data_IF_116704465755
#
_entry.id   IF_116704465755
#
_cell.length_a   1.000
_cell.length_b   1.000
_cell.length_c   1.000
_cell.angle_alpha   90.00
_cell.angle_beta   90.00
_cell.angle_gamma   90.00
#
_symmetry.space_group_name_H-M   'P 1'
#
loop_
_entity.id
_entity.type
_entity.pdbx_description
1 polymer ?
#
# COMPACT_ATOMS: atom_id res chain seq x y z
N UNK A 1 -10.03 -8.71 21.26
CA UNK A 1 -10.54 -7.92 22.54
C UNK A 1 -12.32 -7.47 21.99
N UNK A 2 -12.81 -7.41 21.05
CA UNK A 2 -14.41 -7.28 21.22
C UNK A 2 -15.42 -8.41 21.78
N UNK A 3 -15.02 -9.54 21.98
CA UNK A 3 -16.03 -10.66 22.09
C UNK A 3 -16.25 -10.97 23.99
N UNK A 4 -15.11 -10.58 24.27
CA UNK A 4 -15.02 -10.38 25.86
C UNK A 4 -15.69 -9.06 26.38
N UNK A 5 -16.17 -7.96 25.69
CA UNK A 5 -16.79 -7.17 26.28
C UNK A 5 -18.44 -7.52 25.56
N UNK A 6 -18.57 -8.38 24.43
CA UNK A 6 -20.27 -8.48 24.67
C UNK A 6 -20.66 -9.39 25.66
N UNK A 7 -19.78 -10.58 25.98
CA UNK A 7 -19.99 -11.14 26.89
C UNK A 7 -20.43 -10.66 28.15
N UNK A 8 -19.38 -9.57 28.85
CA UNK A 8 -19.12 -8.80 30.11
C UNK A 8 -20.77 -7.88 30.03
N UNK A 9 -21.49 -7.58 28.67
CA UNK A 9 -22.41 -6.44 28.41
C UNK A 9 -24.04 -6.94 28.65
N UNK A 10 -23.23 -8.37 27.85
CA UNK A 10 -25.29 -9.56 28.01
C UNK A 10 -25.39 -9.76 29.43
N UNK A 11 -24.47 -10.03 30.48
CA UNK A 11 -24.38 -9.66 32.30
C UNK A 11 -24.93 -8.55 32.76
N UNK A 12 -25.33 -7.29 32.20
CA UNK A 12 -25.49 -5.91 32.76
C UNK A 12 -27.38 -5.90 32.92
N UNK A 13 -27.72 -6.35 32.00
CA UNK A 13 -29.45 -6.13 31.68
C UNK A 13 -30.49 -7.10 32.73
N UNK A 14 -30.27 -6.41 33.65
CA UNK A 14 -31.78 -5.85 33.61
C UNK A 14 -32.75 -7.09 35.08
N UNK A 15 -31.96 -8.32 35.77
CA UNK A 15 -32.42 -9.59 36.49
C UNK A 15 -31.47 -9.31 37.44
N UNK A 16 -30.12 -9.10 37.99
CA UNK A 16 -29.69 -9.56 38.47
C UNK A 16 -30.12 -8.54 40.65
N UNK A 17 -29.78 -9.86 41.30
CA UNK A 17 -30.73 -9.37 42.54
C UNK A 17 -29.38 -8.54 43.42
N UNK A 18 -29.54 -7.51 43.91
CA UNK A 18 -29.35 -6.13 44.73
C UNK A 18 -27.65 -6.79 45.05
N UNK A 19 -27.03 -7.87 45.09
CA UNK A 19 -25.60 -7.76 45.81
C UNK A 19 -24.60 -7.25 44.39
N UNK A 20 -23.99 -6.58 45.12
CA UNK A 20 -22.42 -5.84 44.62
C UNK A 20 -21.81 -7.59 44.59
N UNK A 21 -20.44 -7.65 44.23
CA UNK A 21 -19.51 -8.82 43.88
C UNK A 21 -19.20 -8.30 45.78
N UNK A 22 -18.99 -9.47 46.21
CA UNK A 22 -18.89 -9.58 47.95
C UNK A 22 -17.53 -9.71 47.59
N UNK A 23 -16.66 -8.74 47.61
CA UNK A 23 -15.12 -8.78 47.94
C UNK A 23 -14.86 -8.94 48.84
N UNK A 24 -14.07 -9.85 49.50
CA UNK A 24 -13.78 -10.05 51.26
C UNK A 24 -11.78 -9.90 51.13
N UNK A 25 -11.70 -9.46 52.04
CA UNK A 25 -10.35 -9.11 52.62
C UNK A 25 -9.59 -9.69 53.71
N UNK A 26 -9.03 -10.95 53.31
CA UNK A 26 -8.88 -11.49 54.91
C UNK A 26 -7.02 -11.44 55.07
N UNK A 27 -6.47 -11.04 56.46
CA UNK A 27 -4.84 -10.56 56.37
C UNK A 27 -4.75 -11.95 57.09
N UNK A 28 -3.48 -11.83 56.10
CA UNK A 28 -2.73 -13.18 56.39
C UNK A 28 -1.68 -13.13 58.02
N UNK A 29 -1.61 -13.82 58.63
CA UNK A 29 -0.88 -14.11 59.70
C UNK A 29 0.73 -13.48 59.36
N UNK A 30 1.01 -12.50 59.75
CA UNK A 30 2.16 -12.04 59.81
C UNK A 30 1.91 -10.48 58.82
N UNK A 31 0.75 -9.55 58.76
CA UNK A 31 0.44 -8.56 58.76
C UNK A 31 1.12 -7.45 57.71
N UNK A 32 1.76 -8.04 56.43
CA UNK A 32 2.17 -7.48 55.34
C UNK A 32 1.11 -8.11 54.18
N UNK A 33 0.29 -8.90 53.95
CA UNK A 33 -0.26 -9.24 52.79
C UNK A 33 -1.89 -9.74 53.50
N UNK A 34 -2.92 -9.38 52.33
CA UNK A 34 -4.30 -9.27 52.14
C UNK A 34 -4.60 -10.43 51.13
N UNK A 35 -5.42 -11.32 51.20
CA UNK A 35 -6.06 -12.30 50.32
C UNK A 35 -7.27 -11.31 49.66
N UNK A 36 -7.21 -11.70 48.49
CA UNK A 36 -8.45 -10.67 48.06
C UNK A 36 -9.50 -11.55 46.90
N UNK A 37 -10.10 -12.01 47.95
CA UNK A 37 -11.29 -13.10 47.44
C UNK A 37 -12.81 -12.56 46.57
N UNK A 38 -12.32 -12.19 45.28
CA UNK A 38 -13.50 -12.20 44.25
C UNK A 38 -14.74 -13.23 44.44
N UNK A 39 -15.79 -12.90 44.94
CA UNK A 39 -17.00 -14.10 44.67
C UNK A 39 -17.42 -13.57 43.22
N UNK A 40 -17.04 -14.22 41.77
CA UNK A 40 -17.48 -13.82 41.03
C UNK A 40 -19.33 -15.04 40.70
N UNK A 41 -20.12 -14.60 41.23
CA UNK A 41 -21.45 -15.05 41.46
C UNK A 41 -21.81 -15.42 39.85
N UNK A 42 -21.45 -17.02 38.93
CA UNK A 42 -21.82 -16.73 37.98
C UNK A 42 -23.28 -16.89 38.07
N UNK A 43 -23.73 -15.48 37.63
CA UNK A 43 -25.54 -15.88 36.69
C UNK A 43 -25.28 -16.75 36.08
N UNK A 44 -26.13 -17.76 35.87
CA UNK A 44 -26.28 -18.87 35.17
C UNK A 44 -27.34 -18.44 33.96
N UNK A 45 -26.77 -17.39 33.04
CA UNK A 45 -27.88 -17.50 31.85
C UNK A 45 -29.01 -18.30 32.09
N UNK A 46 -30.39 -17.93 32.26
CA UNK A 46 -31.66 -19.37 31.82
C UNK A 46 -30.81 -20.13 30.50
N UNK A 47 -31.41 -21.53 30.88
CA UNK A 47 -30.56 -22.55 29.89
C UNK A 47 -30.80 -21.94 27.77
N UNK A 48 -32.70 -21.42 28.58
CA UNK A 48 -32.80 -21.03 26.89
C UNK A 48 -32.62 -19.64 26.57
N UNK A 49 -32.12 -18.56 27.36
CA UNK A 49 -31.80 -17.41 26.68
C UNK A 49 -30.28 -17.64 26.31
N UNK A 50 -29.40 -18.62 26.82
CA UNK A 50 -27.91 -19.02 26.47
C UNK A 50 -28.30 -19.91 25.12
N UNK A 51 -29.23 -20.70 24.93
CA UNK A 51 -29.27 -21.31 23.78
C UNK A 51 -29.57 -20.43 22.79
N UNK A 52 -30.76 -19.52 22.82
CA UNK A 52 -31.04 -18.07 22.04
C UNK A 52 -29.49 -17.08 21.32
N UNK A 53 -28.72 -16.85 22.63
CA UNK A 53 -27.91 -16.27 22.27
C UNK A 53 -26.67 -16.94 21.54
N UNK A 54 -25.98 -18.38 21.74
CA UNK A 54 -25.34 -19.35 21.06
C UNK A 54 -26.24 -19.36 19.74
N UNK A 55 -27.29 -19.41 19.45
CA UNK A 55 -27.93 -19.52 17.42
C UNK A 55 -27.54 -18.01 16.93
N UNK A 56 -28.17 -17.37 17.81
CA UNK A 56 -27.77 -15.40 16.87
C UNK A 56 -26.17 -15.86 17.02
N UNK A 57 -25.55 -16.03 17.79
CA UNK A 57 -24.10 -16.08 17.48
C UNK A 57 -23.78 -16.73 16.11
N UNK A 58 -23.98 -17.82 16.31
CA UNK A 58 -23.61 -18.83 15.11
C UNK A 58 -24.63 -17.98 13.84
N UNK A 59 -25.47 -17.22 13.89
CA UNK A 59 -26.19 -16.92 13.06
C UNK A 59 -25.33 -15.79 12.29
N UNK A 60 -23.95 -15.05 12.96
CA UNK A 60 -23.57 -13.75 13.01
C UNK A 60 -22.50 -13.95 12.08
N UNK A 61 -21.97 -15.35 12.19
CA UNK A 61 -21.20 -15.65 11.30
C UNK A 61 -20.19 -15.25 11.30
N UNK A 62 -19.29 -14.50 12.40
CA UNK A 62 -18.30 -13.63 12.69
C UNK A 62 -16.39 -13.97 11.89
N UNK A 63 -16.92 -15.42 11.99
CA UNK A 63 -15.73 -15.53 11.35
C UNK A 63 -15.37 -15.39 9.56
N UNK A 64 -16.53 -15.48 9.16
CA UNK A 64 -16.81 -14.63 7.55
C UNK A 64 -16.50 -13.52 7.74
N UNK A 65 -17.21 -12.52 8.49
CA UNK A 65 -17.08 -11.16 8.45
C UNK A 65 -15.76 -11.08 8.70
N UNK A 66 -15.10 -11.66 9.65
CA UNK A 66 -13.48 -11.22 10.06
C UNK A 66 -12.48 -11.54 9.14
N UNK A 67 -12.95 -12.73 8.62
CA UNK A 67 -11.78 -12.77 7.02
C UNK A 67 -12.07 -12.17 5.79
N UNK A 68 -13.43 -11.64 5.65
CA UNK A 68 -13.26 -10.50 5.03
C UNK A 68 -12.98 -9.44 4.84
N UNK A 69 -13.26 -8.95 6.35
CA UNK A 69 -12.28 -7.73 6.91
C UNK A 69 -10.75 -7.91 6.95
N UNK A 70 -10.38 -8.82 6.75
CA UNK A 70 -8.54 -9.26 6.99
C UNK A 70 -8.79 -9.05 5.63
N UNK A 71 -9.11 -9.46 4.76
CA UNK A 71 -9.07 -9.45 3.10
C UNK A 71 -9.42 -8.03 2.20
N UNK A 72 -10.15 -7.41 3.01
CA UNK A 72 -10.46 -6.22 2.72
C UNK A 72 -9.30 -5.06 3.19
N UNK A 73 -8.25 -5.14 4.42
CA UNK A 73 -7.44 -4.26 4.54
C UNK A 73 -6.44 -5.39 3.90
N UNK A 74 -5.71 -6.18 3.76
CA UNK A 74 -4.51 -6.66 2.89
C UNK A 74 -4.95 -5.92 1.40
N UNK A 75 -6.26 -5.83 0.79
CA UNK A 75 -6.47 -5.40 -0.54
C UNK A 75 -6.03 -4.35 -0.65
N UNK A 76 -6.58 -3.28 0.37
CA UNK A 76 -6.45 -1.65 0.31
C UNK A 76 -4.92 -1.65 0.65
N UNK A 77 -3.57 -2.30 1.60
CA UNK A 77 -2.75 -2.43 2.10
C UNK A 77 -1.87 -2.57 0.41
N UNK A 78 -2.44 -3.63 -0.33
CA UNK A 78 -1.82 -3.71 -2.04
C UNK A 78 -2.11 -2.61 -2.54
N UNK A 79 -3.35 -2.11 -2.70
CA UNK A 79 -3.74 -1.21 -3.68
C UNK A 79 -2.63 0.10 -3.43
N UNK A 80 -2.53 0.56 -2.21
CA UNK A 80 -1.73 1.69 -1.96
C UNK A 80 -0.51 1.83 -1.93
N UNK A 81 0.38 0.47 -2.17
CA UNK A 81 1.26 0.09 -2.04
C UNK A 81 1.74 0.01 -3.63
N UNK A 82 0.84 -0.68 -4.99
CA UNK A 82 0.49 -0.25 -6.24
C UNK A 82 1.04 0.87 -6.66
N UNK A 83 -0.92 1.78 -5.82
CA UNK A 83 -0.82 3.26 -6.50
C UNK A 83 0.79 3.95 -6.42
N UNK A 84 1.39 3.59 -5.27
CA UNK A 84 2.75 4.59 -4.72
C UNK A 84 3.79 4.23 -5.60
N UNK A 85 4.22 2.63 -6.30
CA UNK A 85 4.88 2.17 -7.46
C UNK A 85 5.11 2.47 -8.17
N UNK A 86 3.19 3.07 -8.96
CA UNK A 86 3.28 3.61 -10.31
C UNK A 86 3.56 5.00 -10.10
N UNK A 87 3.38 5.89 -9.27
CA UNK A 87 3.93 7.20 -8.93
C UNK A 87 4.96 7.25 -9.06
N UNK A 88 6.06 6.38 -8.41
CA UNK A 88 7.31 6.59 -8.37
C UNK A 88 7.96 5.76 -9.77
N UNK A 89 7.72 5.13 -10.27
CA UNK A 89 7.61 4.44 -11.94
C UNK A 89 7.54 5.60 -13.26
N UNK A 90 6.25 6.30 -12.87
CA UNK A 90 5.96 7.17 -13.60
C UNK A 90 7.05 8.63 -13.72
N UNK A 91 7.61 8.83 -12.19
CA UNK A 91 8.62 9.40 -12.13
C UNK A 91 10.14 9.14 -12.55
N UNK A 92 10.66 7.78 -12.55
CA UNK A 92 11.63 7.56 -13.64
C UNK A 92 11.48 7.61 -14.79
N UNK A 93 10.56 6.77 -15.30
CA UNK A 93 10.35 6.68 -16.40
C UNK A 93 10.52 8.43 -17.40
N UNK A 94 9.70 9.35 -16.26
CA UNK A 94 10.44 11.17 -16.56
C UNK A 94 11.32 10.98 -16.80
N UNK A 95 12.25 11.02 -15.87
CA UNK A 95 13.69 11.10 -15.65
C UNK A 95 14.16 10.80 -16.54
N UNK A 96 14.49 9.51 -16.92
CA UNK A 96 14.86 8.75 -17.90
C UNK A 96 14.66 10.01 -19.50
N UNK A 97 13.80 9.97 -19.41
CA UNK A 97 13.19 10.48 -20.58
C UNK A 97 13.91 12.14 -21.25
N UNK A 98 13.97 12.70 -19.74
CA UNK A 98 14.42 14.03 -19.90
C UNK A 98 15.94 14.04 -20.16
N UNK A 99 16.77 12.55 -19.62
CA UNK A 99 18.17 12.34 -19.94
C UNK A 99 18.34 11.63 -21.19
N UNK A 100 17.61 11.47 -21.84
CA UNK A 100 17.93 10.66 -23.20
C UNK A 100 17.63 12.32 -23.75
N UNK A 101 16.67 12.80 -23.70
CA UNK A 101 16.57 14.04 -24.40
C UNK A 101 17.66 15.26 -24.95
N UNK A 102 18.30 15.33 -23.03
CA UNK A 102 19.47 16.59 -23.04
C UNK A 102 20.64 15.27 -23.93
N UNK A 103 20.82 14.05 -23.92
CA UNK A 103 21.83 13.48 -24.71
C UNK A 103 22.16 13.54 -26.13
N UNK A 104 20.34 13.55 -26.64
CA UNK A 104 19.90 13.85 -27.65
C UNK A 104 20.58 15.03 -28.53
N UNK A 105 20.23 16.05 -27.52
CA UNK A 105 20.70 17.28 -28.03
C UNK A 105 22.15 17.29 -27.82
N UNK A 106 23.13 17.05 -27.08
CA UNK A 106 24.42 16.91 -26.93
C UNK A 106 24.92 16.11 -28.56
N UNK A 107 24.86 15.22 -28.60
CA UNK A 107 24.68 14.39 -29.86
C UNK A 107 24.82 15.30 -31.16
N UNK A 108 23.67 15.77 -31.16
CA UNK A 108 22.96 16.78 -32.17
C UNK A 108 24.25 17.92 -32.50
N UNK A 109 24.66 18.08 -31.11
CA UNK A 109 25.65 19.52 -31.31
C UNK A 109 26.75 19.16 -31.90
N UNK A 110 27.70 18.12 -31.05
CA UNK A 110 28.71 17.76 -31.40
C UNK A 110 28.55 17.38 -33.01
N UNK A 111 27.54 17.04 -33.61
CA UNK A 111 27.30 16.97 -35.10
C UNK A 111 27.56 17.96 -35.77
N UNK A 112 26.69 18.94 -35.08
CA UNK A 112 26.63 20.00 -36.00
C UNK A 112 28.26 21.11 -35.92
N UNK A 113 28.91 20.87 -34.46
CA UNK A 113 30.29 21.33 -34.47
C UNK A 113 31.42 20.60 -35.84
N UNK A 114 31.37 19.11 -35.42
CA UNK A 114 31.79 18.12 -36.58
C UNK A 114 31.65 18.64 -38.18
N UNK A 115 30.53 18.89 -38.40
CA UNK A 115 29.96 19.32 -40.07
C UNK A 115 31.00 20.70 -40.02
N UNK A 116 30.43 21.75 -39.03
CA UNK A 116 30.86 23.02 -39.34
C UNK A 116 32.73 22.81 -39.58
N UNK A 117 33.38 22.21 -38.60
CA UNK A 117 34.92 22.19 -38.59
C UNK A 117 35.58 21.55 -40.12
N UNK A 118 34.64 20.03 -39.88
CA UNK A 118 34.74 19.54 -41.73
C UNK A 118 34.53 20.62 -43.13
N UNK A 119 33.73 21.83 -42.68
CA UNK A 119 33.12 22.46 -44.01
C UNK A 119 34.35 23.60 -43.68
N UNK A 120 34.73 24.45 -42.61
CA UNK A 120 35.77 25.32 -42.53
C UNK A 120 37.03 24.37 -42.93
N UNK A 121 37.41 23.44 -42.88
CA UNK A 121 39.36 22.34 -43.16
C UNK A 121 38.82 22.48 -45.12
N UNK A 122 37.70 22.40 -45.53
CA UNK A 122 37.35 22.22 -47.29
C UNK A 122 37.39 23.28 -47.84
N UNK A 123 37.22 24.83 -47.00
CA UNK A 123 37.72 26.17 -47.07
C UNK A 123 39.04 26.61 -46.70
N UNK A 124 39.39 25.95 -45.81
CA UNK A 124 41.10 26.51 -46.04
C UNK A 124 42.07 25.12 -46.42
N UNK A 125 41.46 24.10 -47.23
CA UNK A 125 42.38 23.07 -47.50
C UNK A 125 43.76 23.61 -48.49
N UNK A 126 43.17 24.34 -49.16
CA UNK A 126 43.84 25.59 -50.46
C UNK A 126 44.56 26.57 -50.46
N UNK A 127 44.14 27.03 -49.05
CA UNK A 127 44.46 28.82 -48.68
C UNK A 127 45.55 28.58 -47.61
N UNK A 128 45.22 27.77 -46.73
CA UNK A 128 46.85 28.14 -45.44
C UNK A 128 46.71 26.78 -45.25
N UNK A 129 47.68 26.06 -44.84
CA UNK A 129 47.94 24.77 -44.24
C UNK A 129 47.58 24.82 -43.10
N UNK A 130 48.21 25.43 -42.15
CA UNK A 130 48.13 25.84 -41.01
C UNK A 130 46.86 25.59 -40.15
N UNK A 131 46.29 26.61 -40.97
CA UNK A 131 44.71 26.55 -40.68
C UNK A 131 43.79 25.61 -41.34
N UNK A 132 44.00 24.43 -42.16
CA UNK A 132 43.38 23.32 -42.49
C UNK A 132 44.09 22.15 -41.46
N UNK A 133 45.23 21.95 -41.37
CA UNK A 133 45.24 21.18 -40.43
C UNK A 133 44.79 20.81 -38.87
N UNK A 134 44.76 22.56 -38.21
CA UNK A 134 43.77 22.48 -37.20
C UNK A 134 42.46 22.50 -37.51
N UNK A 135 42.02 22.78 -38.24
CA UNK A 135 40.46 22.39 -38.84
C UNK A 135 40.20 20.68 -38.74
N UNK A 136 41.16 19.86 -39.55
CA UNK A 136 41.27 18.66 -39.68
C UNK A 136 41.37 17.98 -38.00
N UNK A 137 42.33 18.75 -37.81
CA UNK A 137 42.12 18.12 -35.75
C UNK A 137 40.94 17.81 -34.93
N UNK A 138 40.29 19.43 -35.27
CA UNK A 138 38.93 20.11 -34.70
C UNK A 138 38.13 18.62 -34.83
N UNK A 139 37.72 18.22 -36.25
CA UNK A 139 36.66 17.67 -37.15
C UNK A 139 37.02 15.97 -36.57
N UNK A 140 38.64 15.55 -36.50
CA UNK A 140 38.60 14.39 -35.91
C UNK A 140 38.23 14.34 -34.72
N UNK A 141 38.44 15.05 -33.84
CA UNK A 141 38.31 14.94 -32.17
C UNK A 141 36.61 15.04 -32.21
N UNK A 142 35.68 15.62 -32.33
CA UNK A 142 34.88 16.14 -32.67
C UNK A 142 34.00 14.80 -32.74
N UNK A 143 34.83 14.59 -34.56
CA UNK A 143 33.93 13.25 -34.84
C UNK A 143 33.80 12.09 -34.07
N UNK A 144 35.23 11.54 -33.38
CA UNK A 144 35.53 10.86 -32.17
C UNK A 144 34.44 10.58 -31.01
N UNK A 145 34.37 12.28 -30.26
CA UNK A 145 33.58 12.62 -29.25
C UNK A 145 32.01 12.03 -29.80
N UNK A 146 31.54 12.42 -31.09
CA UNK A 146 30.23 12.35 -31.41
C UNK A 146 30.30 10.94 -31.43
N UNK A 147 30.92 10.29 -31.81
CA UNK A 147 30.94 8.45 -32.55
C UNK A 147 31.01 8.25 -30.77
N UNK A 148 31.76 8.41 -29.60
CA UNK A 148 31.59 7.69 -28.13
C UNK A 148 29.79 8.31 -27.74
N UNK A 149 29.55 9.36 -27.85
CA UNK A 149 28.20 9.54 -27.47
C UNK A 149 26.86 9.07 -28.25
N UNK A 150 27.27 8.69 -29.39
CA UNK A 150 26.25 7.96 -29.36
C UNK A 150 26.20 6.75 -29.46
N UNK A 151 27.04 5.83 -28.61
CA UNK A 151 27.36 4.80 -28.23
C UNK A 151 26.78 4.65 -26.66
N UNK A 152 26.70 5.94 -26.28
CA UNK A 152 26.27 6.37 -24.83
C UNK A 152 24.44 6.72 -25.35
N UNK A 153 24.08 6.97 -25.96
CA UNK A 153 22.87 7.25 -26.31
C UNK A 153 22.10 6.33 -26.74
N UNK A 154 22.47 5.08 -27.02
CA UNK A 154 22.17 4.00 -27.28
C UNK A 154 21.64 3.52 -26.48
N UNK A 155 23.01 2.74 -25.48
CA UNK A 155 22.33 2.85 -23.93
C UNK A 155 20.93 3.50 -23.34
N UNK A 156 21.05 4.64 -23.35
CA UNK A 156 20.11 5.59 -22.80
C UNK A 156 18.52 5.37 -23.01
N UNK A 157 18.91 5.07 -24.46
CA UNK A 157 17.68 4.20 -25.22
C UNK A 157 17.19 3.11 -24.40
N UNK A 158 17.85 2.28 -24.26
CA UNK A 158 17.26 0.74 -23.98
C UNK A 158 17.06 1.12 -22.00
N UNK A 159 17.87 1.65 -21.72
CA UNK A 159 17.15 1.94 -20.21
C UNK A 159 15.59 2.99 -20.43
N UNK A 160 15.77 4.13 -21.32
CA UNK A 160 14.24 4.70 -21.43
C UNK A 160 13.10 3.68 -21.71
N UNK A 161 13.56 2.45 -22.38
CA UNK A 161 12.62 1.67 -22.75
C UNK A 161 12.65 0.64 -21.55
N UNK A 162 13.36 0.28 -20.78
CA UNK A 162 13.57 -0.52 -19.83
C UNK A 162 12.40 0.61 -18.71
N UNK A 163 12.60 1.44 -18.37
CA UNK A 163 11.80 2.53 -17.36
C UNK A 163 10.26 2.94 -17.54
N UNK A 164 10.23 2.33 -19.26
CA UNK A 164 8.79 2.55 -19.68
C UNK A 164 7.97 1.17 -19.80
N UNK A 165 8.69 0.22 -19.86
CA UNK A 165 7.79 -1.38 -19.77
C UNK A 165 7.71 -1.17 -18.08
N UNK A 166 8.99 -0.94 -17.24
CA UNK A 166 8.20 -1.21 -16.21
C UNK A 166 7.12 -0.18 -14.95
N UNK A 167 7.02 0.74 -16.08
CA UNK A 167 5.92 1.99 -15.49
C UNK A 167 4.79 1.30 -16.26
N UNK A 168 4.82 0.46 -17.34
CA UNK A 168 3.63 -0.11 -17.77
C UNK A 168 3.36 -1.36 -16.71
N UNK A 169 3.98 -1.89 -16.48
CA UNK A 169 3.96 -3.57 -15.55
C UNK A 169 3.72 -3.00 -14.09
N UNK A 170 3.79 -1.43 -13.60
CA UNK A 170 3.49 -1.10 -12.51
C UNK A 170 1.77 -0.25 -12.55
N UNK A 171 1.72 0.20 -13.86
CA UNK A 171 0.23 0.29 -14.42
C UNK A 171 -0.81 -0.65 -14.15
N UNK A 172 -0.62 -2.11 -14.99
CA UNK A 172 -1.00 -3.16 -14.73
C UNK A 172 -1.33 -3.70 -13.54
N UNK A 173 -0.03 -3.42 -12.51
CA UNK A 173 -0.09 -4.36 -11.23
C UNK A 173 -1.10 -3.53 -10.28
N UNK A 174 -1.50 -1.93 -10.40
CA UNK A 174 -2.28 -1.39 -9.89
C UNK A 174 -3.36 -1.82 -10.26
N UNK A 175 -4.07 -1.54 -11.36
CA UNK A 175 -5.56 -2.12 -12.34
C UNK A 175 -5.60 -3.34 -11.34
N UNK A 176 -4.88 -4.08 -11.35
CA UNK A 176 -5.07 -5.81 -10.91
C UNK A 176 -5.68 -5.14 -9.49
N UNK A 177 -4.74 -4.50 -8.60
CA UNK A 177 -4.99 -4.54 -7.26
C UNK A 177 -6.65 -3.65 -7.01
N UNK A 178 -6.36 -2.64 -7.81
CA UNK A 178 -7.62 -1.67 -7.73
C UNK A 178 -8.93 -2.90 -7.89
N UNK A 179 -8.75 -3.63 -8.54
CA UNK A 179 -10.13 -4.61 -9.03
C UNK A 179 -10.10 -5.68 -7.89
N UNK A 180 -8.72 -5.87 -7.22
CA UNK A 180 -9.07 -7.03 -6.49
C UNK A 180 -9.44 -6.28 -5.08
N UNK A 181 -9.13 -4.54 -4.35
CA UNK A 181 -9.76 -3.94 -3.49
C UNK A 181 -11.18 -3.83 -3.64
N UNK A 182 -11.88 -3.47 -5.14
CA UNK A 182 -13.04 -3.63 -5.19
C UNK A 182 -13.93 -5.28 -4.86
N UNK A 183 -13.38 -5.89 -5.12
CA UNK A 183 -13.82 -7.21 -4.92
C UNK A 183 -13.62 -7.69 -3.33
N UNK A 184 -12.67 -7.16 -3.19
CA UNK A 184 -12.78 -7.88 -1.03
C UNK A 184 -13.72 -6.56 -0.60
N UNK A 185 -14.10 -5.16 -1.59
CA UNK A 185 -15.24 -4.19 -0.80
C UNK A 185 -16.21 -5.03 -0.58
N UNK A 186 -16.66 -5.34 -2.24
CA UNK A 186 -18.33 -5.84 -2.42
C UNK A 186 -17.98 -7.59 -1.14
N UNK A 187 -17.26 -8.30 -0.96
CA UNK A 187 -17.13 -9.20 -0.01
C UNK A 187 -17.35 -9.05 0.97
N UNK A 188 -16.77 -7.95 1.34
CA UNK A 188 -16.97 -7.23 3.26
C UNK A 188 -18.32 -6.66 3.08
N UNK A 189 -18.97 -6.13 2.55
CA UNK A 189 -20.41 -5.34 2.41
C UNK A 189 -21.22 -7.08 2.32
N UNK A 190 -21.57 -7.95 1.56
CA UNK A 190 -21.70 -8.61 2.02
C UNK A 190 -21.98 -9.76 2.74
N UNK A 191 -20.92 -9.77 3.64
CA UNK A 191 -20.76 -10.54 5.16
C UNK A 191 -20.81 -9.93 5.81
N UNK A 192 -21.25 -8.26 5.55
CA UNK A 192 -21.94 -7.30 6.54
C UNK A 192 -23.15 -7.20 7.05
N UNK A 193 -24.09 -7.61 5.61
CA UNK A 193 -25.15 -7.55 4.88
C UNK A 193 -25.45 -9.32 5.85
N UNK A 194 -25.08 -10.38 5.56
CA UNK A 194 -25.18 -11.48 6.05
C UNK A 194 -25.63 -10.98 7.69
N UNK A 195 -24.60 -10.65 8.29
CA UNK A 195 -24.43 -10.75 9.83
C UNK A 195 -24.61 -9.58 10.35
N UNK A 196 -25.51 -8.45 10.03
CA UNK A 196 -26.25 -7.61 10.10
C UNK A 196 -27.50 -7.54 10.70
N UNK A 197 -28.54 -8.59 11.00
CA UNK A 197 -29.87 -8.93 11.67
C UNK A 197 -29.07 -9.72 12.87
N UNK A 198 -28.28 -10.71 13.10
CA UNK A 198 -27.82 -11.36 14.16
C UNK A 198 -27.18 -10.72 15.00
N UNK A 199 -26.15 -9.49 14.24
CA UNK A 199 -25.41 -8.50 15.29
C UNK A 199 -26.88 -7.34 15.60
N UNK A 200 -27.71 -7.10 15.17
CA UNK A 200 -28.51 -6.59 15.43
C UNK A 200 -29.56 -6.86 16.83
N UNK A 201 -29.82 -8.29 16.84
CA UNK A 201 -30.44 -8.96 18.24
C UNK A 201 -29.19 -9.19 19.15
N UNK A 202 -28.24 -9.52 18.68
CA UNK A 202 -27.29 -9.55 19.79
C UNK A 202 -26.67 -8.22 20.67
N UNK A 203 -26.88 -6.89 19.82
CA UNK A 203 -26.83 -5.71 20.49
C UNK A 203 -28.13 -5.42 21.14
N UNK A 204 -29.14 -5.78 21.05
CA UNK A 204 -30.40 -5.33 21.58
C UNK A 204 -30.38 -6.20 22.89
N UNK A 205 -29.89 -7.43 22.56
CA UNK A 205 -29.61 -8.46 24.37
C UNK A 205 -28.61 -7.51 24.91
N UNK A 206 -27.92 -6.84 24.44
CA UNK A 206 -26.55 -6.27 25.36
C UNK A 206 -27.05 -4.86 26.02
N UNK A 207 -28.11 -4.44 25.47
CA UNK A 207 -28.88 -3.13 25.80
C UNK A 207 -27.65 -2.11 25.23
N UNK A 208 -26.85 -2.55 24.19
CA UNK A 208 -25.64 -1.45 23.52
C UNK A 208 -26.99 -0.78 22.16
N UNK A 209 -27.06 0.85 22.48
CA UNK A 209 -27.26 1.77 21.63
C UNK A 209 -27.12 1.75 19.88
N UNK A 210 -27.70 2.07 18.87
CA UNK A 210 -27.43 1.49 17.67
C UNK A 210 -26.53 2.87 17.69
N UNK A 211 -25.17 2.59 16.65
CA UNK A 211 -24.26 3.51 16.28
C UNK A 211 -25.22 4.50 15.15
N UNK A 212 -25.41 5.94 15.36
CA UNK A 212 -25.68 7.27 14.53
C UNK A 212 -24.87 6.71 13.12
#
# INVERSE_FOLDING_TARGET
>A
MFAFAALLLATAVAELPPSPPRVTLTPLPGGAAWTLAYDQRRTDLPAAKAEELRATLAEAKLDELLAAHLRLRTAATAADAAATRTAEETRTAQREKERLDRQQREVDNLEKQAETAKANFNRWRNRDEKQAAQYQASYQSLNARAANERKQLARAKENQARAAADKAEAAQAEDAAESALQAAKAAYAKAGAAAAPALKKLRAAAGVPEPR
#
